data_IF_871513451876
#
_entry.id   IF_871513451876
#
_cell.length_a   1.000
_cell.length_b   1.000
_cell.length_c   1.000
_cell.angle_alpha   90.00
_cell.angle_beta   90.00
_cell.angle_gamma   90.00
#
_symmetry.space_group_name_H-M   'P 1'
#
loop_
_entity.id
_entity.type
_entity.pdbx_description
1 polymer ?
#
# COMPACT_ATOMS: atom_id res chain seq x y z
N UNK A 1 6.66 11.77 7.28
CA UNK A 1 7.05 10.61 7.49
C UNK A 1 7.21 9.23 7.61
N UNK A 2 5.83 9.14 8.00
CA UNK A 2 5.14 7.53 7.90
C UNK A 2 4.85 7.16 6.71
N UNK A 3 4.52 7.49 5.45
CA UNK A 3 4.02 7.16 4.28
C UNK A 3 4.89 6.02 3.80
N UNK A 4 6.50 6.08 4.26
CA UNK A 4 7.32 5.33 3.55
C UNK A 4 7.90 4.28 4.08
N UNK A 5 7.61 4.00 5.26
CA UNK A 5 7.93 3.36 6.38
C UNK A 5 7.57 2.16 6.46
N UNK A 6 6.63 1.98 5.54
CA UNK A 6 5.74 -0.02 5.17
C UNK A 6 6.69 -0.45 4.38
N UNK A 7 6.73 0.57 2.80
CA UNK A 7 7.57 0.43 1.92
C UNK A 7 8.82 -0.51 2.13
N UNK A 8 9.89 1.00 2.89
CA UNK A 8 10.99 0.24 3.14
C UNK A 8 11.20 -1.32 4.26
N UNK A 9 9.93 -1.63 4.72
CA UNK A 9 9.57 -3.24 5.38
C UNK A 9 9.31 -4.07 4.48
N UNK A 10 8.44 -4.06 3.02
CA UNK A 10 8.57 -4.56 2.02
C UNK A 10 9.63 -4.53 1.58
N UNK A 11 10.52 -3.79 1.14
CA UNK A 11 11.97 -3.96 0.27
C UNK A 11 12.48 -4.97 1.21
N UNK A 12 12.68 -4.61 2.59
CA UNK A 12 13.68 -5.68 3.34
C UNK A 12 12.68 -7.42 3.56
N UNK A 13 11.58 -7.90 3.56
CA UNK A 13 11.08 -9.11 3.51
C UNK A 13 11.46 -9.39 1.74
N UNK A 14 11.22 -8.27 1.01
CA UNK A 14 11.35 -8.55 -0.22
C UNK A 14 13.07 -9.08 -0.68
N UNK A 15 14.02 -8.37 -0.20
CA UNK A 15 15.46 -8.53 -0.41
C UNK A 15 16.04 -9.84 0.39
N UNK A 16 15.34 -10.25 1.40
CA UNK A 16 15.38 -11.38 2.29
C UNK A 16 14.72 -12.69 1.46
N UNK A 17 13.29 -12.58 1.32
CA UNK A 17 13.04 -13.58 0.03
C UNK A 17 13.84 -13.80 -1.11
N UNK A 18 13.94 -12.75 -2.00
CA UNK A 18 15.09 -12.95 -3.08
C UNK A 18 16.59 -13.30 -2.60
N UNK A 19 17.28 -13.17 -1.71
CA UNK A 19 18.65 -13.78 -1.05
C UNK A 19 18.66 -14.98 -0.91
N UNK A 20 17.40 -15.36 -0.17
CA UNK A 20 17.13 -16.68 0.17
C UNK A 20 17.03 -17.54 -1.24
N UNK A 21 15.95 -17.30 -2.30
CA UNK A 21 15.80 -18.29 -3.20
C UNK A 21 17.23 -18.02 -4.22
N UNK A 22 17.99 -16.67 -4.25
CA UNK A 22 19.10 -17.49 -5.54
C UNK A 22 20.73 -17.85 -3.94
N UNK A 23 20.33 -17.97 -3.08
CA UNK A 23 21.27 -18.71 -2.33
C UNK A 23 22.41 -17.11 -2.10
N UNK A 24 22.18 -16.36 -2.13
CA UNK A 24 23.14 -15.31 -1.70
C UNK A 24 23.24 -14.70 -0.33
N UNK A 25 24.13 -14.29 0.09
CA UNK A 25 24.44 -13.33 1.02
C UNK A 25 23.57 -11.88 1.05
N UNK A 26 23.39 -11.71 2.30
CA UNK A 26 22.73 -10.33 2.41
C UNK A 26 23.39 -9.12 3.45
N UNK A 27 24.18 -8.35 3.08
CA UNK A 27 24.34 -7.25 3.68
C UNK A 27 23.21 -6.60 4.36
N UNK A 28 23.36 -5.62 5.93
CA UNK A 28 22.39 -5.01 6.34
C UNK A 28 21.69 -3.73 5.63
N UNK A 29 22.41 -3.81 4.86
CA UNK A 29 21.89 -2.06 3.98
C UNK A 29 21.65 -2.92 2.59
N UNK A 30 21.64 -3.81 1.77
CA UNK A 30 21.25 -4.13 0.75
C UNK A 30 19.79 -4.01 0.42
N UNK A 31 18.88 -4.39 1.68
CA UNK A 31 17.33 -3.53 1.18
C UNK A 31 16.76 -2.26 1.06
N UNK A 32 18.30 -1.43 0.82
CA UNK A 32 18.10 0.15 0.43
C UNK A 32 18.51 -0.39 -0.91
N UNK A 33 19.06 -0.90 -1.56
CA UNK A 33 19.28 -1.03 -3.41
C UNK A 33 18.25 -1.56 -3.44
N UNK A 34 17.70 -2.69 -3.12
CA UNK A 34 16.35 -2.96 -3.60
C UNK A 34 15.55 -2.42 -3.52
N UNK A 35 14.80 -1.92 -2.05
CA UNK A 35 13.85 -0.97 -2.44
C UNK A 35 14.06 -0.01 -3.92
N UNK A 36 15.57 0.86 -3.96
CA UNK A 36 15.74 1.86 -5.11
C UNK A 36 15.63 1.23 -6.89
N UNK A 37 16.53 -0.17 -6.35
CA UNK A 37 16.27 -0.57 -8.07
C UNK A 37 15.59 -1.72 -8.56
N UNK A 38 15.03 -2.49 -7.43
CA UNK A 38 14.04 -3.56 -7.70
C UNK A 38 12.67 -3.59 -7.56
N UNK A 39 11.81 -3.28 -5.76
CA UNK A 39 10.86 -2.84 -5.56
C UNK A 39 9.87 -2.07 -6.69
N UNK A 40 9.01 -2.51 -6.87
CA UNK A 40 8.15 -2.26 -7.76
C UNK A 40 8.59 -1.63 -9.21
N UNK A 41 9.45 -2.59 -9.81
CA UNK A 41 9.88 -1.53 -11.37
C UNK A 41 8.86 -1.98 -12.08
N UNK A 42 9.21 -1.50 -13.31
CA UNK A 42 8.40 -1.91 -14.21
C UNK A 42 8.21 -3.51 -15.07
N UNK A 43 9.29 -4.00 -15.10
CA UNK A 43 9.72 -5.34 -15.20
C UNK A 43 9.79 -6.44 -14.29
N UNK A 44 9.67 -5.70 -12.70
CA UNK A 44 9.75 -6.08 -11.77
C UNK A 44 8.78 -7.56 -11.63
N UNK A 45 9.39 -8.64 -10.54
CA UNK A 45 8.24 -9.47 -9.98
C UNK A 45 7.63 -9.27 -9.38
N UNK A 46 7.09 -7.67 -8.28
CA UNK A 46 6.16 -7.55 -7.17
C UNK A 46 5.33 -6.08 -8.00
N UNK A 47 4.36 -5.88 -6.97
CA UNK A 47 3.50 -5.79 -6.87
C UNK A 47 2.93 -4.87 -5.83
N UNK A 48 2.35 -4.01 -5.27
CA UNK A 48 1.16 -3.63 -3.75
C UNK A 48 0.14 -2.92 -5.02
N UNK A 49 -1.02 -3.51 -4.33
CA UNK A 49 -2.83 -3.32 -4.38
C UNK A 49 -2.84 -2.88 -2.83
N UNK A 50 -3.93 -2.25 -2.84
CA UNK A 50 -4.83 -1.93 -1.28
C UNK A 50 -5.92 -2.91 -1.24
N UNK A 51 -6.41 -3.68 -0.44
CA UNK A 51 -7.28 -3.88 -0.44
C UNK A 51 -8.79 -3.10 -0.44
N UNK A 52 -8.36 -1.81 0.29
CA UNK A 52 -9.47 -0.96 0.14
C UNK A 52 -8.74 0.17 -0.58
N UNK A 53 -8.94 1.12 -1.70
CA UNK A 53 -7.87 1.77 -2.62
C UNK A 53 -7.95 3.34 -1.41
N UNK A 54 -9.36 3.84 -1.30
CA UNK A 54 -8.81 5.01 0.23
C UNK A 54 -8.45 4.49 1.58
N UNK A 55 -7.43 5.42 1.75
CA UNK A 55 -7.02 5.12 3.32
C UNK A 55 -8.27 5.46 4.21
N UNK A 56 -7.97 4.33 5.53
CA UNK A 56 -8.76 4.47 6.48
C UNK A 56 -8.65 6.08 7.17
N UNK A 57 -7.53 6.53 7.15
CA UNK A 57 -6.97 8.00 7.74
C UNK A 57 -6.71 9.04 6.95
N UNK A 58 -6.41 10.47 6.52
CA UNK A 58 -5.95 10.76 5.79
C UNK A 58 -4.82 11.60 6.35
N UNK A 59 -5.58 11.70 7.29
CA UNK A 59 -4.31 12.73 7.84
C UNK A 59 -4.38 11.94 9.71
N UNK A 60 -4.92 11.36 10.03
CA UNK A 60 -5.31 10.57 11.59
C UNK A 60 -6.25 11.63 12.52
N UNK A 61 -6.56 12.94 11.82
CA UNK A 61 -7.14 13.77 12.54
C UNK A 61 -8.62 13.78 12.07
N UNK A 62 -8.70 13.76 11.52
CA UNK A 62 -9.88 14.32 10.34
C UNK A 62 -11.32 13.52 10.36
N UNK A 63 -12.56 13.09 11.16
CA UNK A 63 -13.16 11.81 10.67
C UNK A 63 -13.89 11.75 9.34
N UNK A 64 -13.54 10.57 9.26
CA UNK A 64 -14.30 9.76 7.54
C UNK A 64 -15.38 10.88 6.89
N UNK A 65 -16.85 10.97 7.98
CA UNK A 65 -17.67 11.72 7.69
C UNK A 65 -17.41 13.01 6.99
N UNK A 66 -16.18 13.96 7.47
CA UNK A 66 -16.02 14.91 7.37
C UNK A 66 -15.40 15.25 6.17
N UNK A 67 -13.96 14.29 6.17
CA UNK A 67 -12.99 13.56 4.70
C UNK A 67 -13.69 14.00 3.69
N UNK A 68 -15.30 13.10 3.89
CA UNK A 68 -15.91 12.68 2.40
C UNK A 68 -16.89 13.74 2.08
N UNK A 69 -17.20 14.60 3.43
CA UNK A 69 -18.31 15.35 3.07
C UNK A 69 -19.05 15.95 1.76
N UNK A 70 -20.34 15.16 1.51
CA UNK A 70 -21.05 15.76 -0.04
C UNK A 70 -20.89 14.34 -0.87
N UNK A 71 -19.71 13.42 -0.58
CA UNK A 71 -20.00 12.22 -1.17
C UNK A 71 -20.79 10.86 -0.95
N UNK A 72 -22.08 11.00 -1.02
CA UNK A 72 -23.39 9.77 -0.74
C UNK A 72 -22.37 8.52 -0.35
N UNK A 73 -21.73 8.18 -1.43
CA UNK A 73 -21.47 6.59 -1.87
C UNK A 73 -20.39 6.85 -0.80
N UNK A 74 -19.70 7.50 -0.33
CA UNK A 74 -18.54 7.28 0.50
C UNK A 74 -18.82 7.36 2.38
N UNK A 75 -20.27 8.04 1.94
CA UNK A 75 -20.17 8.32 3.62
C UNK A 75 -22.16 7.47 4.22
N UNK A 76 -22.07 6.80 4.78
CA UNK A 76 -20.88 6.35 6.26
C UNK A 76 -19.91 5.84 5.59
N UNK A 77 -18.83 5.51 6.58
CA UNK A 77 -17.45 4.85 5.64
C UNK A 77 -17.92 3.19 5.40
N UNK A 78 -18.60 2.84 6.36
CA UNK A 78 -19.54 1.24 5.77
C UNK A 78 -20.05 1.16 4.26
N UNK A 79 -20.67 2.26 4.12
CA UNK A 79 -20.87 1.79 2.57
C UNK A 79 -20.16 2.29 1.44
N UNK A 80 -18.88 2.85 1.66
CA UNK A 80 -17.89 2.60 0.72
C UNK A 80 -16.96 1.26 1.40
N UNK A 81 -16.88 0.52 2.30
CA UNK A 81 -16.78 -0.51 2.20
C UNK A 81 -17.48 -1.76 1.19
N UNK A 82 -18.92 -1.36 1.36
CA UNK A 82 -19.43 -2.56 0.90
C UNK A 82 -19.61 -2.18 -0.62
N UNK A 83 -19.40 -0.82 -1.00
CA UNK A 83 -19.22 -0.72 -2.36
C UNK A 83 -17.76 -1.16 -3.03
N UNK A 84 -16.97 -0.99 -2.18
CA UNK A 84 -15.64 -2.23 -2.74
C UNK A 84 -15.59 -3.60 -2.62
N UNK A 85 -16.43 -4.42 -1.39
CA UNK A 85 -17.03 -5.78 -1.46
C UNK A 85 -17.58 -6.09 -2.67
N UNK A 86 -19.02 -5.32 -3.13
CA UNK A 86 -19.87 -5.36 -3.77
C UNK A 86 -19.76 -4.99 -5.37
N UNK A 87 -19.23 -3.73 -5.25
CA UNK A 87 -19.32 -2.87 -6.52
C UNK A 87 -18.19 -2.94 -7.89
N UNK A 88 -17.14 -4.03 -7.47
CA UNK A 88 -15.85 -4.59 -8.13
C UNK A 88 -14.99 -4.21 -7.56
N UNK A 89 -14.22 -4.37 -6.86
CA UNK A 89 -13.32 -3.68 -6.25
C UNK A 89 -12.39 -5.47 -6.13
N UNK A 90 -13.42 -6.00 -5.39
CA UNK A 90 -13.03 -7.65 -4.76
C UNK A 90 -12.81 -8.37 -6.46
N UNK A 91 -13.99 -8.26 -7.29
CA UNK A 91 -13.44 -8.75 -8.68
C UNK A 91 -12.81 -8.25 -9.23
N UNK A 92 -12.43 -6.88 -9.16
CA UNK A 92 -10.84 -6.64 -10.19
C UNK A 92 -9.82 -7.20 -9.47
N UNK A 93 -9.16 -7.33 -7.43
CA UNK A 93 -8.29 -7.92 -7.77
C UNK A 93 -8.53 -9.30 -7.96
N UNK A 94 -9.48 -10.01 -7.93
CA UNK A 94 -9.67 -11.90 -8.40
C UNK A 94 -9.12 -11.77 -9.82
N UNK A 95 -9.54 -10.91 -10.47
CA UNK A 95 -9.57 -10.46 -12.31
C UNK A 95 -7.54 -10.69 -12.27
N UNK A 96 -7.23 -9.62 -11.28
CA UNK A 96 -5.58 -9.79 -11.60
C UNK A 96 -5.18 -10.82 -11.25
N UNK A 97 -5.31 -11.71 -10.17
CA UNK A 97 -4.60 -12.87 -10.04
C UNK A 97 -4.74 -13.95 -10.90
N UNK A 98 -5.96 -14.13 -11.08
CA UNK A 98 -6.17 -14.53 -12.49
C UNK A 98 -5.36 -14.91 -13.78
N UNK A 99 -5.19 -13.27 -13.66
CA UNK A 99 -4.26 -12.72 -15.19
C UNK A 99 -2.91 -13.27 -14.77
N UNK A 100 -2.05 -12.30 -13.81
CA UNK A 100 -0.90 -12.66 -13.60
C UNK A 100 -0.66 -14.28 -12.62
N UNK A 101 -1.48 -14.75 -12.04
CA UNK A 101 -1.17 -15.89 -11.67
C UNK A 101 -0.06 -15.72 -10.67
N UNK A 102 0.21 -14.96 -9.76
CA UNK A 102 1.27 -14.43 -8.90
C UNK A 102 1.76 -16.18 -8.13
N UNK A 103 2.66 -16.45 -7.50
CA UNK A 103 3.24 -17.34 -7.09
C UNK A 103 2.60 -17.22 -5.49
N UNK A 104 2.71 -15.60 -5.33
CA UNK A 104 2.56 -15.63 -3.97
C UNK A 104 1.88 -14.15 -3.69
N UNK A 105 0.71 -14.48 -2.76
CA UNK A 105 -0.11 -12.95 -2.45
C UNK A 105 0.44 -12.86 -1.14
N UNK A 106 0.85 -11.76 -0.60
CA UNK A 106 0.62 -11.61 1.24
C UNK A 106 -0.18 -10.44 1.38
N UNK A 107 -0.77 -10.96 2.46
CA UNK A 107 -1.94 -9.98 2.57
C UNK A 107 -1.84 -9.27 4.34
N UNK A 108 -1.38 -8.07 4.02
CA UNK A 108 -0.71 -7.57 5.59
C UNK A 108 -2.23 -6.76 6.23
N UNK A 109 -2.16 -7.55 7.31
CA UNK A 109 -2.74 -7.07 8.70
C UNK A 109 -3.85 -8.03 8.56
N UNK A 110 -3.98 -8.69 9.67
CA UNK A 110 -5.41 -9.52 9.74
C UNK A 110 -6.71 -8.71 10.41
N UNK A 111 -6.70 -7.67 10.81
CA UNK A 111 -8.00 -6.85 10.48
C UNK A 111 -8.89 -7.05 10.09
N UNK A 112 -8.38 -7.08 8.26
CA UNK A 112 -9.13 -7.41 7.10
C UNK A 112 -9.16 -8.78 6.76
N UNK A 113 -8.95 -10.10 7.47
CA UNK A 113 -8.58 -11.10 7.53
C UNK A 113 -10.18 -11.92 6.48
N UNK A 114 -11.09 -11.38 6.92
CA UNK A 114 -12.02 -12.04 6.33
C UNK A 114 -12.71 -11.19 4.69
N UNK A 115 -12.07 -9.71 4.72
CA UNK A 115 -12.27 -9.40 3.77
C UNK A 115 -11.32 -9.59 2.52
N UNK A 116 -10.04 -10.09 2.76
CA UNK A 116 -9.06 -11.04 1.86
C UNK A 116 -9.68 -12.40 1.71
N UNK A 117 -10.07 -12.99 2.61
CA UNK A 117 -10.59 -14.40 2.35
C UNK A 117 -11.40 -14.16 0.70
N UNK A 118 -12.35 -13.26 1.55
CA UNK A 118 -13.59 -13.28 0.12
C UNK A 118 -13.01 -12.46 -0.85
N UNK A 119 -12.36 -11.09 -0.97
CA UNK A 119 -11.50 -11.00 -2.20
C UNK A 119 -11.14 -11.62 -2.76
N UNK A 120 -10.41 -12.36 -2.57
CA UNK A 120 -9.67 -13.91 -3.15
C UNK A 120 -10.05 -14.78 -3.44
N UNK A 121 -11.41 -15.42 -2.84
CA UNK A 121 -12.41 -16.26 -3.16
C UNK A 121 -11.84 -17.56 -2.46
N UNK A 122 -11.28 -18.01 -0.95
CA UNK A 122 -10.90 -18.53 -0.03
C UNK A 122 -11.54 -19.10 0.95
N UNK A 123 -13.02 -18.91 0.94
CA UNK A 123 -14.18 -19.68 1.88
C UNK A 123 -13.75 -20.47 1.83
N UNK A 124 -13.60 -21.50 0.45
CA UNK A 124 -14.22 -23.18 0.37
C UNK A 124 -12.58 -23.86 0.53
N UNK A 125 -11.18 -22.40 0.35
CA UNK A 125 -10.11 -23.28 0.48
C UNK A 125 -9.77 -23.83 1.81
N UNK A 126 -8.85 -24.84 1.69
CA UNK A 126 -8.48 -25.24 3.10
C UNK A 126 -7.55 -24.08 3.92
N UNK A 127 -7.65 -24.06 5.28
CA UNK A 127 -6.47 -22.97 5.91
C UNK A 127 -5.36 -24.08 6.35
N UNK A 128 -4.31 -23.43 6.09
CA UNK A 128 -3.21 -24.17 6.86
C UNK A 128 -2.82 -23.23 7.81
N UNK A 129 -2.54 -23.75 9.15
CA UNK A 129 -1.64 -22.82 9.86
C UNK A 129 -0.29 -23.33 10.26
N UNK A 130 0.68 -21.76 9.89
CA UNK A 130 1.99 -22.62 9.67
C UNK A 130 2.87 -21.05 10.81
N UNK A 131 3.92 -22.22 11.75
CA UNK A 131 4.24 -21.46 12.88
C UNK A 131 5.34 -20.55 11.98
N UNK A 132 5.59 -19.45 12.62
CA UNK A 132 6.38 -18.75 12.16
C UNK A 132 6.92 -18.04 13.48
N UNK A 133 8.48 -18.71 13.63
CA UNK A 133 8.93 -17.89 15.23
C UNK A 133 10.49 -16.90 14.23
N UNK A 134 9.96 -15.53 14.33
CA UNK A 134 11.27 -14.87 14.59
C UNK A 134 11.60 -14.31 16.17
N UNK A 135 13.13 -15.49 16.17
CA UNK A 135 13.18 -15.37 17.51
C UNK A 135 12.36 -15.66 18.54
N UNK A 136 12.31 -15.14 19.52
CA UNK A 136 12.10 -15.79 20.74
C UNK A 136 10.08 -15.66 20.71
N UNK A 137 9.40 -15.46 19.51
CA UNK A 137 8.08 -15.12 19.72
C UNK A 137 7.61 -15.80 18.75
N UNK A 138 6.62 -17.20 18.60
CA UNK A 138 5.67 -17.67 17.89
C UNK A 138 4.67 -16.81 17.16
N UNK A 139 4.19 -17.24 16.14
CA UNK A 139 3.29 -15.95 15.16
C UNK A 139 2.66 -17.12 14.72
N UNK A 140 1.14 -17.47 14.62
CA UNK A 140 0.70 -18.39 13.72
C UNK A 140 0.17 -17.36 11.99
N UNK A 141 0.53 -17.98 11.21
CA UNK A 141 0.46 -17.80 9.44
C UNK A 141 -0.63 -18.25 8.72
N UNK A 142 -1.72 -17.44 8.44
CA UNK A 142 -2.59 -18.50 7.86
C UNK A 142 -2.32 -18.63 6.46
N UNK A 143 -2.00 -19.77 5.90
CA UNK A 143 -1.94 -20.11 4.20
C UNK A 143 -3.07 -20.47 3.47
N UNK A 144 -3.45 -20.13 2.63
CA UNK A 144 -3.75 -20.69 1.80
C UNK A 144 -3.40 -21.32 0.27
N UNK A 145 -3.91 -22.25 -0.40
CA UNK A 145 -3.00 -22.70 -1.41
C UNK A 145 -4.55 -23.14 -2.78
N UNK A 146 -4.22 -22.56 -3.73
CA UNK A 146 -5.27 -22.22 -5.20
C UNK A 146 -4.61 -21.97 -6.07
N UNK A 147 -5.02 -23.01 -7.61
CA UNK A 147 -4.59 -22.65 -8.37
C UNK A 147 -2.89 -22.29 -8.57
N UNK A 148 -2.25 -22.94 -7.83
CA UNK A 148 -0.63 -22.43 -8.18
C UNK A 148 -0.37 -21.28 -7.29
N UNK A 149 -1.03 -20.54 -6.97
CA UNK A 149 -0.59 -19.56 -6.01
C UNK A 149 -1.07 -19.91 -4.28
N UNK A 150 0.20 -19.71 -3.56
CA UNK A 150 0.02 -19.47 -2.06
C UNK A 150 -0.26 -17.91 -1.72
N UNK A 151 -1.46 -18.19 -1.12
CA UNK A 151 -1.87 -16.74 -0.19
C UNK A 151 -1.33 -16.88 1.32
N UNK A 152 -0.95 -15.90 1.87
CA UNK A 152 0.08 -15.44 3.37
C UNK A 152 -0.82 -14.69 3.93
N UNK A 153 -1.67 -14.68 4.63
CA UNK A 153 -2.23 -13.84 5.61
C UNK A 153 -1.03 -13.41 6.84
N UNK A 154 -0.14 -12.23 6.65
CA UNK A 154 0.71 -11.90 7.62
C UNK A 154 0.23 -11.07 8.61
N UNK A 155 0.58 -10.43 9.40
CA UNK A 155 0.50 -9.58 10.92
C UNK A 155 0.44 -8.13 10.35
N UNK A 156 0.25 -7.02 10.86
CA UNK A 156 0.73 -5.85 10.56
C UNK A 156 1.90 -6.16 10.27
N UNK A 157 2.24 -4.95 9.20
CA UNK A 157 4.18 -4.44 9.42
C UNK A 157 4.36 -3.44 10.85
N UNK A 158 3.43 -3.05 11.19
CA UNK A 158 3.30 -1.99 12.39
C UNK A 158 2.31 -2.46 13.54
N UNK A 159 3.26 -1.81 14.61
CA UNK A 159 2.28 -1.28 16.19
C UNK A 159 3.02 -3.20 16.64
N UNK A 160 2.57 -2.66 18.16
CA UNK A 160 3.11 -3.60 18.97
C UNK A 160 2.91 -5.10 19.15
N UNK A 161 2.11 -5.34 17.93
CA UNK A 161 1.37 -6.89 17.54
C UNK A 161 1.76 -7.19 16.32
N UNK A 162 2.84 -6.66 15.63
CA UNK A 162 2.88 -6.07 14.14
C UNK A 162 4.36 -6.89 13.94
N UNK A 163 4.84 -7.07 12.76
CA UNK A 163 6.29 -7.13 12.30
C UNK A 163 6.98 -6.01 12.58
N UNK A 164 7.54 -5.85 13.06
CA UNK A 164 8.27 -4.46 13.23
C UNK A 164 10.04 -4.47 13.17
N UNK A 165 11.05 -5.17 13.86
CA UNK A 165 12.14 -5.19 13.61
C UNK A 165 12.61 -6.17 12.33
N UNK A 166 13.86 -5.32 12.39
CA UNK A 166 14.40 -6.10 11.13
C UNK A 166 14.73 -7.44 11.03
N UNK A 167 15.03 -8.00 12.43
CA UNK A 167 14.73 -9.63 12.87
C UNK A 167 13.49 -10.69 11.88
N UNK A 168 12.60 -9.42 12.53
CA UNK A 168 11.07 -9.81 12.22
C UNK A 168 10.79 -10.14 10.14
N UNK A 169 11.28 -9.36 10.01
CA UNK A 169 11.01 -8.72 8.50
C UNK A 169 11.99 -10.03 7.68
N UNK A 170 13.22 -9.70 7.85
CA UNK A 170 14.07 -10.95 7.55
C UNK A 170 13.73 -12.46 7.56
N UNK A 171 13.69 -12.63 8.93
CA UNK A 171 12.85 -14.05 8.83
C UNK A 171 11.67 -14.38 7.60
N UNK A 172 10.73 -13.16 8.23
CA UNK A 172 9.57 -13.75 7.33
C UNK A 172 9.83 -13.65 5.76
N UNK A 173 10.82 -12.96 5.57
CA UNK A 173 11.28 -13.05 4.05
C UNK A 173 11.70 -14.24 3.38
N UNK A 174 13.04 -14.86 4.38
CA UNK A 174 13.51 -16.63 4.73
C UNK A 174 12.64 -17.28 4.09
N UNK A 175 11.43 -16.88 5.16
CA UNK A 175 10.05 -17.80 4.73
C UNK A 175 9.60 -18.02 3.70
N UNK A 176 9.34 -16.72 2.99
CA UNK A 176 8.71 -16.53 2.04
C UNK A 176 9.48 -16.88 1.01
N UNK A 177 10.84 -17.12 0.97
CA UNK A 177 12.07 -17.26 -0.52
C UNK A 177 12.19 -18.70 -0.27
N UNK A 178 11.46 -19.25 0.99
CA UNK A 178 11.88 -20.92 0.87
C UNK A 178 11.08 -21.71 -0.16
N UNK A 179 9.94 -21.22 -0.66
CA UNK A 179 8.65 -21.38 -1.65
C UNK A 179 9.04 -20.89 -3.00
N UNK A 180 9.95 -20.32 -3.04
CA UNK A 180 10.08 -19.02 -4.71
C UNK A 180 11.78 -20.21 -5.16
N UNK A 181 11.43 -19.75 -6.24
CA UNK A 181 12.27 -20.39 -7.46
C UNK A 181 13.71 -19.07 -7.77
N UNK A 182 14.92 -19.32 -8.23
CA UNK A 182 15.62 -18.28 -8.56
C UNK A 182 14.79 -17.77 -10.18
N UNK A 183 14.05 -18.69 -10.89
CA UNK A 183 13.57 -17.56 -11.69
C UNK A 183 12.19 -16.98 -11.56
N UNK A 184 12.08 -16.82 -10.23
CA UNK A 184 10.62 -16.33 -10.13
C UNK A 184 10.97 -14.54 -10.23
N UNK A 185 12.00 -14.40 -9.69
CA UNK A 185 12.88 -13.45 -9.91
C UNK A 185 13.58 -12.69 -11.29
N UNK A 186 13.27 -13.46 -12.51
CA UNK A 186 13.61 -13.18 -13.71
C UNK A 186 12.82 -11.89 -14.53
N UNK A 187 12.99 -11.00 -15.18
CA UNK A 187 12.32 -10.04 -15.55
C UNK A 187 11.49 -10.83 -16.38
N UNK A 188 9.87 -10.44 -16.50
CA UNK A 188 8.99 -10.90 -17.06
C UNK A 188 8.57 -10.70 -18.52
N UNK A 189 9.12 -11.50 -19.76
CA UNK A 189 8.89 -10.86 -21.09
C UNK A 189 7.45 -10.22 -21.37
N UNK A 190 7.60 -8.49 -21.79
CA UNK A 190 6.24 -8.07 -21.54
C UNK A 190 5.68 -8.98 -22.66
N UNK A 191 3.91 -8.77 -21.95
CA UNK A 191 3.29 -10.14 -22.10
C UNK A 191 2.89 -9.99 -23.60
N UNK A 192 3.16 -10.90 -24.16
CA UNK A 192 2.58 -11.56 -25.42
C UNK A 192 1.09 -10.91 -25.71
N UNK A 193 0.94 -9.81 -26.94
CA UNK A 193 -0.59 -9.73 -26.68
C UNK A 193 -1.40 -10.85 -27.28
N UNK A 194 -2.28 -11.06 -25.75
CA UNK A 194 -3.46 -12.23 -25.85
C UNK A 194 -4.51 -11.45 -26.58
N UNK A 195 -5.30 -12.01 -27.84
CA UNK A 195 -6.55 -11.61 -28.56
C UNK A 195 -7.39 -11.64 -27.17
N UNK A 196 -8.16 -10.42 -26.60
CA UNK A 196 -8.96 -10.10 -25.63
C UNK A 196 -8.65 -9.25 -24.67
N UNK A 197 -8.19 -8.31 -24.79
CA UNK A 197 -7.58 -7.13 -23.92
C UNK A 197 -8.12 -6.61 -22.53
N UNK A 198 -7.89 -6.73 -21.65
CA UNK A 198 -8.20 -6.13 -20.63
C UNK A 198 -8.96 -4.53 -21.03
N UNK A 199 -9.88 -3.83 -20.90
CA UNK A 199 -10.39 -2.42 -22.05
C UNK A 199 -9.35 -1.53 -21.70
N UNK A 200 -8.74 -0.84 -22.21
CA UNK A 200 -7.98 0.17 -22.36
C UNK A 200 -8.38 1.01 -21.35
N UNK A 201 -9.50 1.33 -20.85
CA UNK A 201 -9.44 2.23 -19.73
C UNK A 201 -9.19 1.66 -18.10
N UNK A 202 -8.49 0.20 -18.41
CA UNK A 202 -8.00 -0.36 -17.40
C UNK A 202 -6.52 -0.25 -17.10
N UNK A 203 -5.75 -0.06 -18.04
CA UNK A 203 -4.28 0.18 -18.31
C UNK A 203 -3.89 1.29 -18.45
N UNK A 204 -4.79 2.05 -18.78
CA UNK A 204 -4.32 3.94 -18.43
C UNK A 204 -4.31 4.12 -17.37
N UNK A 205 -5.46 4.01 -16.31
CA UNK A 205 -5.49 3.35 -14.78
C UNK A 205 -4.29 2.71 -14.29
N UNK A 206 -3.80 1.84 -14.47
CA UNK A 206 -2.57 1.31 -13.94
C UNK A 206 -1.36 2.12 -14.51
N UNK A 207 -1.14 2.70 -15.47
CA UNK A 207 0.16 3.23 -15.62
C UNK A 207 -0.37 5.03 -14.68
N UNK A 208 -1.64 5.35 -14.96
CA UNK A 208 -1.14 6.80 -14.33
C UNK A 208 -1.58 6.51 -12.37
N UNK A 209 -1.57 5.12 -12.15
CA UNK A 209 -1.00 5.55 -10.84
C UNK A 209 0.17 5.08 -10.37
N UNK A 210 1.23 4.60 -10.89
CA UNK A 210 2.66 4.43 -10.88
C UNK A 210 3.75 5.48 -11.31
N UNK A 211 2.67 6.32 -12.06
CA UNK A 211 3.93 7.73 -12.16
C UNK A 211 3.21 8.90 -11.60
N UNK A 212 3.08 8.79 -10.18
CA UNK A 212 3.43 10.51 -9.68
C UNK A 212 5.02 10.18 -8.98
N UNK A 213 5.52 11.10 -10.09
CA UNK A 213 5.48 12.37 -10.64
C UNK A 213 5.95 13.11 -9.47
N UNK A 214 7.67 12.92 -9.39
CA UNK A 214 7.87 14.36 -8.85
C UNK A 214 7.31 15.75 -9.05
N UNK A 215 7.14 16.40 -7.93
CA UNK A 215 6.91 18.00 -8.32
C UNK A 215 8.27 18.66 -8.19
N UNK A 216 9.71 19.02 -8.80
CA UNK A 216 9.80 19.90 -8.56
C UNK A 216 8.98 20.92 -9.51
N UNK A 217 8.80 22.31 -8.35
CA UNK A 217 8.23 23.88 -9.03
C UNK A 217 6.78 24.09 -8.11
N UNK A 218 6.80 24.64 -7.09
CA UNK A 218 4.96 25.01 -6.56
C UNK A 218 3.97 25.33 -6.95
N UNK A 219 2.89 25.66 -7.01
CA UNK A 219 2.36 26.61 -7.51
C UNK A 219 1.01 27.20 -5.82
N UNK A 220 0.90 28.26 -6.28
CA UNK A 220 0.88 29.58 -5.49
C UNK A 220 -0.24 29.47 -4.47
N UNK A 221 0.37 30.10 -3.29
CA UNK A 221 -0.55 30.57 -1.97
C UNK A 221 -0.68 32.04 -2.91
N UNK A 222 -2.37 31.68 -3.19
CA UNK A 222 -3.03 33.46 -3.08
C UNK A 222 -3.01 33.72 -2.05
N UNK A 223 -2.40 35.05 -1.83
CA UNK A 223 -2.54 36.11 -0.26
C UNK A 223 -3.55 36.46 -0.20
N UNK A 224 -4.53 36.07 0.77
CA UNK A 224 -5.06 36.45 1.50
C UNK A 224 -4.42 37.32 2.56
N UNK A 225 -3.94 38.71 2.51
CA UNK A 225 -3.76 39.78 3.21
C UNK A 225 -5.20 39.69 4.71
N UNK A 226 -5.16 39.37 5.58
CA UNK A 226 -5.78 39.48 6.17
C UNK A 226 -5.03 40.67 7.63
N UNK A 227 -5.44 42.44 7.63
CA UNK A 227 -5.02 43.17 8.10
C UNK A 227 -5.22 42.72 9.87
N UNK A 228 -3.97 42.53 10.70
CA UNK A 228 -3.57 42.68 11.89
C UNK A 228 -4.23 43.26 12.79
N UNK A 229 -5.54 43.37 13.17
CA UNK A 229 -6.45 44.36 14.39
C UNK A 229 -5.45 45.02 15.58
N UNK A 230 -3.88 44.68 15.23
CA UNK A 230 -3.41 45.66 16.38
C UNK A 230 -2.86 46.75 15.87
N UNK A 231 -2.92 47.63 14.71
CA UNK A 231 -2.85 48.96 14.34
C UNK A 231 -3.72 49.72 14.80
N UNK A 232 -4.85 50.11 15.33
CA UNK A 232 -5.66 50.63 15.43
C UNK A 232 -5.07 51.51 17.11
N UNK A 233 -4.26 51.90 17.04
CA UNK A 233 -4.03 52.63 18.39
C UNK A 233 -2.57 54.01 18.51
N UNK A 234 -2.77 54.90 17.83
CA UNK A 234 -1.95 55.87 17.83
C UNK A 234 -2.31 56.87 16.84
N UNK A 235 -2.68 58.12 17.25
CA UNK A 235 -2.55 59.52 16.01
C UNK A 235 -4.44 59.99 16.72
N UNK A 236 -4.45 60.25 17.59
CA UNK A 236 -5.82 61.74 17.75
C UNK A 236 -4.67 62.83 18.20
N UNK A 237 -4.75 63.73 17.03
CA UNK A 237 -4.46 65.18 17.34
C UNK A 237 -3.77 65.37 15.95
N UNK A 238 -4.06 66.61 14.96
CA UNK A 238 -4.96 67.78 15.43
C UNK A 238 -5.73 67.96 13.75
N UNK A 239 -6.61 68.84 13.82
CA UNK A 239 -6.80 69.78 12.73
C UNK A 239 -8.33 70.57 12.76
N UNK A 240 -8.68 71.59 13.08
CA UNK A 240 -9.60 72.73 13.00
C UNK A 240 -10.12 72.94 11.74
N UNK A 241 -11.24 73.42 11.30
CA UNK A 241 -11.55 73.68 10.00
C UNK A 241 -11.90 75.53 10.39
N UNK A 242 -11.43 76.28 10.17
CA UNK A 242 -11.86 77.30 9.46
C UNK A 242 -12.20 77.45 8.01
N UNK A 243 -13.73 78.41 8.23
CA UNK A 243 -14.74 78.58 6.44
C UNK A 243 -14.58 79.40 5.96
N UNK A 244 -16.04 78.91 5.77
CA UNK A 244 -16.25 80.04 3.68
C UNK A 244 -16.27 79.62 2.53
#
# INVERSE_FOLDING_TARGET
MGKWLNHQRIARIMAAARAQALGIGLDDNDWKAYYRDELYTPDGAEFKLNLFPLPVMLDGLTPWSKVFRGQSELVPKDRYLDLCRHGGRFRFLRTLCAHWRPKLVICIGYRQADDFVRAFGLEQVACEERQFQPADQVRLLHAYERDGTTWILCPALAGSAGLTSDVQLSAFGKLLGASLAPSDFDSWPAAASVPGGLPASQTARLAGSASGGFPSGGYPAQRKHHPDPRDARQGRSDFVPQGV
#
